data_IF_196703557895
#
_entry.id   IF_196703557895
#
_cell.length_a   1.000
_cell.length_b   1.000
_cell.length_c   1.000
_cell.angle_alpha   90.00
_cell.angle_beta   90.00
_cell.angle_gamma   90.00
#
_symmetry.space_group_name_H-M   'P 1'
#
loop_
_entity.id
_entity.type
_entity.pdbx_description
1 polymer ?
#
# COMPACT_ATOMS: atom_id res chain seq x y z
N UNK A 1 -6.21 -4.04 12.07
CA UNK A 1 -6.38 -4.54 10.86
C UNK A 1 -5.22 -5.62 9.92
N UNK A 2 -4.45 -6.21 10.72
CA UNK A 2 -3.43 -6.82 10.05
C UNK A 2 -3.67 -7.73 8.95
N UNK A 3 -3.33 -7.65 7.76
CA UNK A 3 -3.41 -7.98 6.65
C UNK A 3 -2.39 -9.86 6.78
N UNK A 4 -2.41 -9.93 7.48
CA UNK A 4 -2.05 -11.31 8.22
C UNK A 4 -2.74 -12.99 7.99
N UNK A 5 -3.56 -13.09 7.74
CA UNK A 5 -4.40 -14.46 7.43
C UNK A 5 -4.76 -14.67 6.46
N UNK A 6 -4.41 -14.07 5.08
CA UNK A 6 -4.53 -14.37 3.75
C UNK A 6 -3.39 -14.88 3.19
N UNK A 7 -3.30 -16.07 1.66
CA UNK A 7 -2.56 -16.54 1.26
C UNK A 7 -1.63 -15.45 0.66
N UNK A 8 -0.45 -15.63 0.40
CA UNK A 8 0.35 -14.30 -1.00
C UNK A 8 -0.67 -14.46 -1.97
N UNK A 9 -1.13 -12.81 -2.61
CA UNK A 9 -1.57 -12.91 -3.46
C UNK A 9 -0.65 -12.33 -4.82
N UNK A 10 -0.55 -12.88 -5.95
CA UNK A 10 0.63 -12.26 -6.95
C UNK A 10 0.29 -11.02 -7.65
N UNK A 11 0.92 -10.28 -7.24
CA UNK A 11 0.77 -8.76 -8.35
C UNK A 11 1.58 -7.97 -9.27
N UNK A 12 1.47 -8.00 -10.06
CA UNK A 12 2.51 -7.52 -11.00
C UNK A 12 3.21 -6.60 -10.61
N UNK A 13 4.89 -6.58 -10.91
CA UNK A 13 5.37 -5.59 -10.77
C UNK A 13 5.04 -4.37 -11.86
N UNK A 14 4.83 -2.73 -11.17
CA UNK A 14 4.81 -2.06 -11.76
C UNK A 14 2.88 -1.63 -11.63
N UNK A 15 2.10 -2.43 -11.10
CA UNK A 15 0.73 -2.16 -10.99
C UNK A 15 0.96 -1.03 -9.57
N UNK A 16 -0.61 -0.05 -9.46
CA UNK A 16 -0.34 1.00 -9.25
C UNK A 16 -0.94 0.58 -7.82
N UNK A 17 -0.41 1.35 -6.58
CA UNK A 17 -0.77 0.40 -5.35
C UNK A 17 -2.19 0.62 -4.85
N UNK A 18 -2.95 1.75 -5.05
CA UNK A 18 -4.53 1.71 -5.22
C UNK A 18 -5.13 0.75 -6.15
N UNK A 19 -4.68 0.13 -7.53
CA UNK A 19 -5.55 -1.21 -8.00
C UNK A 19 -4.93 -2.25 -7.41
N UNK A 20 -3.32 -2.18 -6.38
CA UNK A 20 -3.30 -3.49 -5.98
C UNK A 20 -4.10 -3.63 -4.65
N UNK A 21 -4.59 -3.03 -3.81
CA UNK A 21 -5.41 -2.51 -2.83
C UNK A 21 -6.80 -3.38 -3.38
N UNK A 22 -7.14 -2.32 -4.18
CA UNK A 22 -8.22 -2.64 -4.30
C UNK A 22 -8.68 -4.30 -5.40
N UNK A 23 -7.93 -4.91 -5.57
CA UNK A 23 -7.40 -6.37 -6.05
C UNK A 23 -7.67 -7.40 -4.70
N UNK A 24 -7.16 -6.83 -3.59
CA UNK A 24 -7.10 -7.25 -2.62
C UNK A 24 -8.32 -7.44 -1.52
N UNK A 25 -9.43 -6.27 -2.39
CA UNK A 25 -10.85 -5.99 -1.29
C UNK A 25 -10.23 -4.76 -0.24
N UNK A 26 -8.87 -4.65 -0.67
CA UNK A 26 -8.66 -3.02 0.36
C UNK A 26 -8.90 -1.57 0.09
N UNK A 27 -9.15 -0.77 0.53
CA UNK A 27 -9.25 0.26 0.84
C UNK A 27 -8.28 1.35 1.23
N UNK A 28 -7.39 1.56 0.24
CA UNK A 28 -6.23 3.01 0.66
C UNK A 28 -6.69 4.40 0.50
N UNK A 29 -7.11 4.97 1.71
CA UNK A 29 -7.67 6.34 1.77
C UNK A 29 -6.96 7.47 1.02
N UNK A 30 -7.88 8.06 -0.01
CA UNK A 30 -7.17 9.03 -0.75
C UNK A 30 -7.68 10.71 -0.55
N UNK A 31 -6.90 11.71 -0.63
CA UNK A 31 -7.22 12.58 -0.74
C UNK A 31 -7.28 13.51 -1.91
N UNK A 32 -5.71 14.36 -2.24
CA UNK A 32 -5.17 14.91 -3.32
C UNK A 32 -4.59 13.95 -4.51
N UNK A 33 -4.79 12.77 -4.50
CA UNK A 33 -4.17 12.04 -5.35
C UNK A 33 -2.49 12.52 -6.22
N UNK A 34 -1.84 13.21 -6.13
CA UNK A 34 -0.54 14.01 -6.17
C UNK A 34 -0.12 14.01 -5.32
N UNK A 35 0.09 12.94 -4.60
CA UNK A 35 1.11 12.64 -3.28
C UNK A 35 1.44 13.63 -2.09
N UNK A 36 0.95 15.20 -2.68
CA UNK A 36 0.67 16.13 -0.98
C UNK A 36 0.31 16.10 0.42
N UNK A 37 -1.11 15.21 0.00
CA UNK A 37 -1.69 15.22 1.36
C UNK A 37 -1.79 14.10 2.48
N UNK A 38 -0.67 13.30 2.24
CA UNK A 38 -0.42 11.91 3.03
C UNK A 38 -1.71 11.20 3.26
N UNK A 39 -2.92 11.67 2.65
CA UNK A 39 -3.46 10.86 3.20
C UNK A 39 -3.95 9.22 2.38
N UNK A 40 -2.73 8.53 1.29
CA UNK A 40 -2.20 7.80 0.45
C UNK A 40 -1.22 6.83 1.05
N UNK A 41 -0.77 7.26 2.22
CA UNK A 41 0.54 6.59 2.90
C UNK A 41 0.26 4.92 3.64
N UNK A 42 1.02 4.38 2.69
CA UNK A 42 0.97 2.63 3.22
C UNK A 42 2.86 2.61 3.42
N UNK A 43 2.77 1.57 4.39
CA UNK A 43 4.21 0.71 4.67
C UNK A 43 3.94 -0.17 4.15
N UNK A 44 5.42 -0.53 3.40
CA UNK A 44 5.69 -1.38 2.05
C UNK A 44 7.36 -2.16 2.97
N UNK A 45 7.27 -3.17 4.02
CA UNK A 45 8.43 -3.48 4.33
C UNK A 45 9.11 -2.81 5.52
N UNK A 46 8.47 -2.09 6.32
CA UNK A 46 9.17 -1.02 7.13
C UNK A 46 8.92 0.48 6.33
N UNK A 47 8.72 0.41 5.21
CA UNK A 47 9.11 1.99 4.34
C UNK A 47 7.84 2.34 3.82
N UNK A 48 7.76 3.95 4.52
CA UNK A 48 6.54 4.32 4.41
C UNK A 48 6.33 4.79 2.78
N UNK A 49 5.56 4.70 1.88
CA UNK A 49 5.17 5.43 0.69
C UNK A 49 4.02 5.71 0.62
N UNK A 50 4.25 6.65 -1.10
CA UNK A 50 2.18 7.27 -1.40
C UNK A 50 1.82 6.38 -2.07
N UNK A 51 0.83 5.56 -1.69
CA UNK A 51 0.05 4.61 -2.91
C UNK A 51 -0.33 5.24 -4.41
N UNK A 52 -0.39 6.58 -3.92
CA UNK A 52 -1.71 7.33 -5.28
C UNK A 52 -0.20 7.74 -6.23
N UNK A 53 0.51 7.93 -6.15
CA UNK A 53 2.06 8.25 -7.05
C UNK A 53 2.65 7.01 -7.10
N UNK A 54 2.99 6.13 -6.68
CA UNK A 54 3.77 5.09 -6.19
C UNK A 54 3.17 3.37 -6.96
N UNK A 55 3.98 3.14 -7.39
CA UNK A 55 3.23 1.37 -8.03
C UNK A 55 4.45 0.00 -7.16
N UNK A 56 3.89 -1.21 -6.99
CA UNK A 56 4.68 -2.39 -6.43
C UNK A 56 5.40 -2.39 -7.46
N UNK A 57 6.65 -2.34 -6.20
CA UNK A 57 8.42 -2.36 -6.71
C UNK A 57 9.06 -3.99 -6.78
N UNK A 58 9.40 -4.00 -7.30
CA UNK A 58 10.16 -5.42 -7.30
C UNK A 58 11.07 -6.32 -5.97
N UNK A 59 10.43 -7.20 -5.09
CA UNK A 59 10.81 -7.52 -4.42
C UNK A 59 11.53 -8.75 -4.38
N UNK A 60 12.30 -9.60 -3.59
CA UNK A 60 12.99 -10.69 -3.76
C UNK A 60 11.94 -11.64 -3.11
N UNK A 61 11.04 -11.15 -2.22
CA UNK A 61 9.89 -12.26 -1.50
C UNK A 61 8.86 -11.10 -2.01
N UNK A 62 7.90 -11.96 -0.15
CA UNK A 62 6.62 -11.17 -0.18
C UNK A 62 6.69 -10.04 0.31
N UNK A 63 6.05 -8.84 0.07
CA UNK A 63 5.61 -7.45 0.51
C UNK A 63 4.48 -7.91 1.83
N UNK A 64 5.12 -7.38 2.81
CA UNK A 64 4.24 -6.55 3.95
C UNK A 64 3.56 -5.30 3.66
N UNK A 65 2.22 -4.84 3.47
CA UNK A 65 1.71 -3.68 2.74
C UNK A 65 0.99 -3.31 4.22
N UNK A 66 0.96 -2.10 4.82
CA UNK A 66 -0.62 -1.83 6.15
C UNK A 66 -0.21 -0.26 5.99
N UNK A 67 -1.37 0.41 6.38
CA UNK A 67 -1.50 1.70 6.10
C UNK A 67 -0.88 1.90 7.58
N UNK A 68 -0.11 3.32 6.84
CA UNK A 68 0.65 3.84 7.89
C UNK A 68 -0.48 4.17 8.83
N UNK A 69 -0.08 3.74 9.95
CA UNK A 69 -0.73 4.50 11.02
C UNK A 69 0.16 5.37 12.07
N UNK A 70 -0.61 6.77 11.85
CA UNK A 70 0.42 7.22 13.15
C UNK A 70 -0.43 7.43 14.56
N UNK A 71 0.43 6.72 15.45
CA UNK A 71 -0.33 6.84 16.78
C UNK A 71 -0.29 7.86 17.49
N UNK A 72 0.05 8.47 17.29
CA UNK A 72 -0.19 10.39 17.64
C UNK A 72 -1.38 11.46 17.26
N UNK A 73 -1.79 10.46 16.15
CA UNK A 73 -3.83 11.32 15.88
C UNK A 73 -4.64 10.32 16.78
#
# INVERSE_FOLDING_TARGET
>A
MSWEDEDPVPIPVGTPWLTAAQILGHAIPTGCLYGSCGACEIEVNGHVVRACISSVCRSQGTLKVELATDPYW
#
